data_IF_476056964909
#
_entry.id   IF_476056964909
#
_cell.length_a   1.000
_cell.length_b   1.000
_cell.length_c   1.000
_cell.angle_alpha   90.00
_cell.angle_beta   90.00
_cell.angle_gamma   90.00
#
_symmetry.space_group_name_H-M   'P 1'
#
loop_
_entity.id
_entity.type
_entity.pdbx_description
1 polymer ?
#
# COMPACT_ATOMS: atom_id res chain seq x y z
N UNK A 1 -8.19 7.43 -13.75
CA UNK A 1 -6.75 7.30 -14.02
C UNK A 1 -6.15 7.52 -15.78
N UNK A 2 -7.11 6.99 -16.54
CA UNK A 2 -6.50 7.65 -17.98
C UNK A 2 -6.57 9.42 -17.84
N UNK A 3 -7.16 9.82 -17.60
CA UNK A 3 -7.28 11.36 -17.70
C UNK A 3 -6.19 12.00 -17.11
N UNK A 4 -5.51 11.59 -15.90
CA UNK A 4 -4.56 11.91 -14.73
C UNK A 4 -3.47 11.82 -15.96
N UNK A 5 -2.81 10.49 -16.28
CA UNK A 5 -2.04 10.57 -17.49
C UNK A 5 -1.45 10.80 -18.48
N UNK A 6 -3.30 11.40 -19.12
CA UNK A 6 -3.25 12.10 -20.32
C UNK A 6 -2.85 13.46 -19.81
N UNK A 7 -3.07 14.28 -18.57
CA UNK A 7 -2.76 15.46 -18.38
C UNK A 7 -1.57 15.85 -17.87
N UNK A 8 -1.16 14.86 -16.98
CA UNK A 8 0.13 14.82 -16.47
C UNK A 8 1.38 15.04 -17.30
N UNK A 9 2.36 15.44 -16.47
CA UNK A 9 3.72 15.82 -17.62
C UNK A 9 4.31 15.24 -17.34
N UNK A 10 4.45 14.34 -16.08
CA UNK A 10 5.09 12.94 -16.05
C UNK A 10 4.10 12.44 -14.67
N UNK A 11 4.48 11.27 -14.56
CA UNK A 11 4.05 10.22 -13.81
C UNK A 11 5.17 9.28 -13.29
N UNK A 12 4.93 8.60 -12.25
CA UNK A 12 6.03 7.34 -11.82
C UNK A 12 5.42 6.43 -10.79
N UNK A 13 5.43 4.84 -10.88
CA UNK A 13 4.92 4.27 -9.74
C UNK A 13 6.30 3.77 -8.36
N UNK A 14 6.24 4.35 -7.90
CA UNK A 14 7.56 3.80 -6.60
C UNK A 14 6.86 2.79 -6.02
N UNK A 15 7.65 1.52 -5.48
CA UNK A 15 7.02 0.35 -4.80
C UNK A 15 8.34 -0.34 -3.82
N UNK A 16 7.50 -0.73 -2.69
CA UNK A 16 8.28 -0.99 -1.60
C UNK A 16 7.83 -2.26 -1.49
N UNK A 17 8.42 -3.84 -1.60
CA UNK A 17 8.15 -4.99 -1.24
C UNK A 17 7.60 -5.59 0.20
N UNK A 18 6.80 -6.23 0.04
CA UNK A 18 6.68 -7.09 1.30
C UNK A 18 8.17 -7.45 2.54
N UNK A 19 8.85 -7.49 1.88
CA UNK A 19 10.42 -8.27 2.37
C UNK A 19 10.35 -6.62 3.09
N UNK A 20 11.10 -5.35 2.22
CA UNK A 20 10.94 -4.22 2.60
C UNK A 20 10.01 -3.66 3.79
N UNK A 21 8.90 -4.02 3.68
CA UNK A 21 7.61 -3.66 4.74
C UNK A 21 8.75 -4.24 6.25
N UNK A 22 8.85 -5.98 5.79
CA UNK A 22 8.78 -5.76 7.21
C UNK A 22 10.25 -6.00 7.71
N UNK A 23 11.61 -5.15 6.87
CA UNK A 23 12.70 -4.99 7.28
C UNK A 23 12.52 -3.69 7.98
N UNK A 24 12.14 -2.54 7.35
CA UNK A 24 11.92 -1.15 7.70
C UNK A 24 10.65 -0.34 7.91
N UNK A 25 9.90 -1.62 8.97
CA UNK A 25 8.43 -0.69 8.80
C UNK A 25 7.94 -0.36 7.83
N UNK A 26 6.23 -0.16 7.67
CA UNK A 26 5.51 0.38 6.77
C UNK A 26 5.57 1.71 6.65
N UNK A 27 6.13 2.80 7.39
CA UNK A 27 6.09 4.13 7.43
C UNK A 27 7.22 4.63 6.41
N UNK A 28 8.64 3.94 6.35
CA UNK A 28 9.52 3.63 6.36
C UNK A 28 9.39 3.25 4.17
N UNK A 29 8.83 1.94 4.71
CA UNK A 29 8.56 1.16 3.31
C UNK A 29 7.81 2.41 2.06
N UNK A 30 6.92 3.00 2.93
CA UNK A 30 5.57 4.44 2.38
C UNK A 30 7.08 5.71 1.95
N UNK A 31 7.84 5.69 2.38
CA UNK A 31 8.77 7.02 2.38
C UNK A 31 9.46 6.37 1.10
N UNK A 32 10.45 4.79 1.22
CA UNK A 32 10.98 4.88 0.22
C UNK A 32 10.38 4.73 -1.19
N UNK A 33 8.96 4.18 -1.28
CA UNK A 33 8.07 3.85 -2.33
C UNK A 33 7.97 5.34 -3.14
N UNK A 34 7.92 6.25 -2.03
CA UNK A 34 7.27 7.82 -2.54
C UNK A 34 9.01 8.36 -3.09
N UNK A 35 9.96 7.84 -2.64
CA UNK A 35 11.79 8.01 -3.57
C UNK A 35 11.68 7.59 -4.45
N UNK A 36 11.43 6.27 -4.77
CA UNK A 36 11.90 5.81 -5.69
C UNK A 36 10.86 6.50 -7.35
N UNK A 37 9.95 7.09 -7.02
CA UNK A 37 8.61 7.42 -7.98
C UNK A 37 9.41 8.72 -7.91
N UNK A 38 9.83 9.80 -7.29
CA UNK A 38 10.30 10.70 -7.65
C UNK A 38 11.90 10.64 -8.15
N UNK A 39 12.64 9.77 -7.97
CA UNK A 39 14.08 9.77 -8.89
C UNK A 39 13.63 9.24 -10.18
N UNK A 40 12.35 8.19 -10.55
CA UNK A 40 12.01 8.51 -11.68
C UNK A 40 11.25 9.71 -12.83
N UNK A 41 11.29 10.33 -12.17
CA UNK A 41 10.84 11.58 -12.42
C UNK A 41 11.98 12.42 -12.56
N UNK A 42 12.76 12.89 -11.49
CA UNK A 42 13.14 13.71 -11.37
C UNK A 42 14.69 13.63 -12.74
N UNK A 43 14.53 12.59 -12.82
CA UNK A 43 15.82 12.11 -13.85
C UNK A 43 15.42 12.57 -15.54
N UNK A 44 13.82 12.84 -15.93
CA UNK A 44 13.79 13.21 -16.63
C UNK A 44 12.88 14.79 -16.80
N UNK A 45 13.11 15.44 -15.53
CA UNK A 45 12.53 16.92 -15.39
C UNK A 45 13.07 17.15 -13.73
N UNK A 46 13.23 18.80 -14.09
CA UNK A 46 13.57 19.30 -12.83
C UNK A 46 12.02 19.65 -11.68
N UNK A 47 12.13 19.03 -10.31
CA UNK A 47 11.48 18.89 -9.91
C UNK A 47 12.18 20.27 -8.68
N UNK A 48 11.08 20.73 -8.80
CA UNK A 48 10.95 22.18 -7.72
C UNK A 48 10.44 22.10 -6.27
N UNK A 49 8.68 21.41 -5.85
CA UNK A 49 8.50 20.84 -5.11
C UNK A 49 7.96 19.72 -4.98
N UNK A 50 8.27 18.92 -3.93
CA UNK A 50 6.90 17.54 -3.58
C UNK A 50 6.00 17.83 -2.67
N UNK A 51 4.94 17.76 -3.19
CA UNK A 51 3.82 17.72 -2.03
C UNK A 51 3.19 16.18 -1.91
N UNK A 52 3.53 16.10 -0.81
CA UNK A 52 3.49 14.68 -0.09
C UNK A 52 1.97 14.76 1.40
N UNK A 53 1.24 13.48 1.14
CA UNK A 53 0.35 13.11 1.82
C UNK A 53 0.76 12.73 3.26
N UNK A 54 0.20 13.20 4.45
CA UNK A 54 0.61 13.31 5.78
C UNK A 54 1.48 14.12 6.42
N UNK A 55 2.11 13.53 7.52
CA UNK A 55 3.04 14.50 8.16
C UNK A 55 4.30 14.10 8.49
N UNK A 56 4.78 12.74 7.35
CA UNK A 56 6.19 12.72 6.99
C UNK A 56 6.69 12.59 5.89
N UNK A 57 8.24 13.10 5.34
CA UNK A 57 8.52 13.84 4.35
C UNK A 57 9.71 12.70 3.73
N UNK A 58 9.67 11.77 2.98
CA UNK A 58 10.74 11.50 2.32
C UNK A 58 11.96 12.21 1.92
N UNK A 59 13.03 11.79 2.19
CA UNK A 59 14.47 12.26 2.01
C UNK A 59 14.72 12.55 -0.07
N UNK A 60 14.18 13.85 -0.53
CA UNK A 60 14.52 13.85 -1.82
C UNK A 60 15.27 15.26 -1.68
N UNK A 61 16.02 15.20 -3.18
CA UNK A 61 16.76 16.70 -3.69
C UNK A 61 16.17 17.88 -4.20
N UNK A 62 14.92 18.01 -3.56
CA UNK A 62 14.10 19.25 -3.91
C UNK A 62 13.05 19.60 -2.72
N UNK A 63 12.43 20.74 -2.18
CA UNK A 63 11.67 21.49 -1.48
C UNK A 63 10.77 20.46 -1.21
N UNK A 64 10.16 19.62 0.19
CA UNK A 64 9.29 18.85 0.07
C UNK A 64 8.28 19.81 1.37
N UNK A 65 7.37 19.21 1.41
CA UNK A 65 5.62 20.07 1.53
C UNK A 65 4.85 18.24 2.34
N UNK A 66 4.74 18.46 3.40
CA UNK A 66 4.01 17.23 4.18
C UNK A 66 2.83 17.86 4.50
N UNK A 67 1.67 17.29 3.63
CA UNK A 67 0.35 18.21 3.77
C UNK A 67 -0.84 17.28 4.48
N UNK A 68 -1.14 17.07 5.37
CA UNK A 68 -2.13 15.87 6.66
C UNK A 68 -2.94 16.26 5.60
N UNK A 69 -4.05 15.20 5.20
CA UNK A 69 -5.41 14.76 4.79
C UNK A 69 -4.96 15.46 3.35
N UNK A 70 -4.03 15.43 2.82
CA UNK A 70 -3.25 15.93 1.73
C UNK A 70 -3.88 15.63 -0.07
N UNK A 71 -4.40 14.09 0.31
CA UNK A 71 -5.29 13.44 -0.77
C UNK A 71 -6.55 13.62 -1.11
N UNK A 72 -7.51 14.70 -0.28
CA UNK A 72 -8.75 15.42 -0.14
C UNK A 72 -8.43 16.58 -0.42
N UNK A 73 -7.34 17.48 0.19
CA UNK A 73 -7.04 18.51 0.01
C UNK A 73 -6.35 19.33 -1.51
N UNK A 74 -5.36 18.49 -1.82
CA UNK A 74 -4.73 19.24 -3.10
C UNK A 74 -4.96 18.07 -3.91
N UNK A 75 -5.14 18.78 -5.08
CA UNK A 75 -5.83 17.79 -6.56
C UNK A 75 -4.19 16.84 -6.68
N UNK A 76 -3.26 17.44 -7.18
CA UNK A 76 -1.64 16.60 -7.32
C UNK A 76 -1.78 15.64 -6.56
N UNK A 77 -1.95 15.71 -5.30
CA UNK A 77 -1.61 14.24 -4.20
C UNK A 77 -2.67 13.40 -4.30
N UNK A 78 -4.17 13.90 -4.56
CA UNK A 78 -5.30 13.00 -4.88
C UNK A 78 -4.83 12.26 -6.31
N UNK A 79 -4.21 12.86 -7.17
CA UNK A 79 -4.62 12.50 -8.73
C UNK A 79 -3.44 11.56 -8.24
N UNK A 80 -2.19 11.31 -7.62
CA UNK A 80 -0.91 10.74 -7.17
C UNK A 80 -1.81 9.36 -6.63
N UNK A 81 -2.44 9.20 -5.61
CA UNK A 81 -3.14 8.48 -4.37
C UNK A 81 -4.27 7.45 -5.54
N UNK A 82 -4.64 8.10 -6.75
CA UNK A 82 -5.51 7.35 -7.56
C UNK A 82 -4.86 6.55 -8.39
N UNK A 83 -3.89 6.78 -9.13
CA UNK A 83 -2.57 6.11 -9.89
C UNK A 83 -1.98 5.07 -8.51
N UNK A 84 -1.93 5.29 -7.75
CA UNK A 84 -0.84 4.09 -6.60
C UNK A 84 -1.85 3.46 -6.58
N UNK A 85 -3.09 3.79 -6.17
CA UNK A 85 -4.46 2.74 -5.20
C UNK A 85 -4.92 1.96 -6.38
N UNK A 86 -4.48 2.37 -7.80
CA UNK A 86 -5.22 1.40 -8.94
C UNK A 86 -4.07 0.33 -9.53
N UNK A 87 -3.08 1.22 -9.48
CA UNK A 87 -1.55 0.16 -9.77
C UNK A 87 -1.88 -1.22 -8.72
N UNK A 88 -1.87 -0.62 -7.44
CA UNK A 88 -2.02 -2.05 -6.21
C UNK A 88 -2.87 -2.31 -6.91
N UNK A 89 -4.07 -2.12 -6.65
CA UNK A 89 -5.62 -3.18 -6.95
C UNK A 89 -5.39 -3.98 -8.03
N UNK A 90 -4.24 -3.68 -9.29
CA UNK A 90 -4.16 -4.30 -10.62
C UNK A 90 -3.04 -5.17 -10.02
N UNK A 91 -1.91 -5.29 -9.27
CA UNK A 91 -1.06 -5.97 -9.32
C UNK A 91 -1.57 -7.22 -8.06
N UNK A 92 -2.95 -6.95 -7.06
CA UNK A 92 -3.69 -7.98 -6.44
C UNK A 92 -3.92 -8.74 -7.19
N UNK A 93 -4.98 -8.24 -8.54
CA UNK A 93 -5.26 -9.28 -9.70
C UNK A 93 -4.99 -10.14 -9.85
N UNK A 94 -3.13 -9.69 -10.65
CA UNK A 94 -1.94 -10.66 -10.93
C UNK A 94 -1.70 -11.63 -9.65
N UNK A 95 -1.56 -10.99 -8.78
CA UNK A 95 -1.47 -12.10 -7.61
C UNK A 95 -2.35 -13.19 -6.94
N UNK A 96 -3.47 -12.53 -7.64
CA UNK A 96 -4.71 -13.47 -7.49
C UNK A 96 -4.79 -14.71 -8.41
N UNK A 97 -4.26 -14.63 -9.66
CA UNK A 97 -4.19 -15.49 -10.82
C UNK A 97 -2.80 -16.33 -10.17
N UNK A 98 -2.12 -16.01 -9.18
CA UNK A 98 -0.90 -16.72 -9.04
C UNK A 98 -1.46 -17.77 -7.38
N UNK A 99 -2.09 -17.03 -6.88
CA UNK A 99 -2.36 -17.40 -5.97
C UNK A 99 -4.24 -17.50 -5.23
N UNK A 100 -5.15 -18.06 -5.96
CA UNK A 100 -6.47 -17.63 -6.25
C UNK A 100 -7.14 -18.23 -5.15
N UNK A 101 -6.38 -19.16 -3.81
CA UNK A 101 -6.89 -19.72 -2.64
C UNK A 101 -7.12 -18.53 -1.81
N UNK A 102 -6.84 -17.65 -1.75
CA UNK A 102 -6.48 -16.07 -0.97
C UNK A 102 -7.45 -15.52 -1.78
N UNK A 103 -8.37 -15.24 -2.81
CA UNK A 103 -9.07 -14.31 -3.17
C UNK A 103 -8.50 -12.94 -3.24
N UNK A 104 -7.13 -12.49 -3.28
CA UNK A 104 -6.61 -11.20 -3.51
C UNK A 104 -7.70 -10.27 -4.60
N UNK A 105 -8.03 -10.83 -5.72
CA UNK A 105 -8.99 -10.06 -6.57
C UNK A 105 -10.06 -9.60 -5.45
N UNK A 106 -10.58 -9.70 -5.25
CA UNK A 106 -11.74 -9.08 -4.08
C UNK A 106 -11.71 -8.25 -3.16
N UNK A 107 -10.72 -8.48 -1.62
CA UNK A 107 -10.25 -7.64 -0.62
C UNK A 107 -8.75 -7.14 -1.27
N UNK A 108 -8.00 -7.34 -2.55
CA UNK A 108 -6.92 -6.94 -2.58
C UNK A 108 -5.80 -6.50 -1.82
N UNK A 109 -5.90 -7.58 -0.65
CA UNK A 109 -5.10 -7.81 0.46
C UNK A 109 -5.42 -7.26 1.69
N UNK A 110 -6.86 -6.80 1.95
CA UNK A 110 -7.10 -6.07 3.28
C UNK A 110 -7.35 -7.17 4.06
N UNK A 111 -7.15 -7.05 5.79
CA UNK A 111 -7.19 -8.02 6.39
C UNK A 111 -9.00 -8.84 6.99
N UNK A 112 -9.44 -9.07 5.87
CA UNK A 112 -10.93 -9.17 5.73
C UNK A 112 -10.98 -10.56 6.18
N UNK A 113 -12.05 -11.11 7.10
CA UNK A 113 -12.40 -12.78 7.73
C UNK A 113 -11.73 -13.95 6.50
N UNK A 114 -12.20 -13.78 5.24
CA UNK A 114 -11.91 -14.53 4.14
C UNK A 114 -10.40 -14.81 4.06
N UNK A 115 -9.42 -13.18 3.97
CA UNK A 115 -8.34 -13.31 3.65
C UNK A 115 -7.63 -13.86 5.14
N UNK A 116 -7.82 -13.93 6.25
CA UNK A 116 -7.45 -14.23 7.77
C UNK A 116 -8.01 -16.08 7.41
N UNK A 117 -8.95 -16.58 6.98
CA UNK A 117 -9.00 -17.77 7.09
C UNK A 117 -8.32 -18.22 6.06
N UNK A 118 -7.81 -17.63 4.96
CA UNK A 118 -7.42 -18.41 3.83
C UNK A 118 -5.76 -18.24 4.41
N UNK A 119 -5.08 -17.49 5.25
CA UNK A 119 -3.86 -17.26 6.08
C UNK A 119 -3.65 -18.48 6.54
N UNK A 120 -4.65 -18.97 7.56
CA UNK A 120 -4.24 -19.72 8.93
C UNK A 120 -4.35 -21.36 8.13
N UNK A 121 -5.12 -21.32 7.07
CA UNK A 121 -5.51 -22.54 5.94
C UNK A 121 -4.47 -22.88 5.48
N UNK A 122 -4.01 -21.68 4.48
CA UNK A 122 -2.56 -22.13 3.45
C UNK A 122 -1.26 -21.27 3.97
N UNK A 123 -1.40 -20.97 5.21
CA UNK A 123 -0.01 -20.32 5.48
C UNK A 123 0.24 -19.08 4.77
N UNK A 124 1.52 -18.62 4.75
CA UNK A 124 1.62 -16.84 3.73
C UNK A 124 2.37 -17.52 2.77
N UNK A 125 1.82 -16.94 1.95
CA UNK A 125 2.64 -16.86 0.63
C UNK A 125 3.72 -15.50 0.43
N UNK A 126 4.41 -15.04 -0.48
CA UNK A 126 5.94 -14.61 -0.73
C UNK A 126 5.37 -13.04 -0.53
N UNK A 127 3.99 -12.88 -0.84
CA UNK A 127 3.67 -10.85 -1.01
C UNK A 127 3.10 -10.43 0.44
N UNK A 128 2.71 -11.48 1.20
CA UNK A 128 2.60 -11.23 2.79
C UNK A 128 3.47 -10.69 3.74
N UNK A 129 3.01 -9.50 4.36
CA UNK A 129 4.25 -9.16 5.32
C UNK A 129 4.41 -9.52 6.53
N UNK A 130 4.96 -10.45 6.58
CA UNK A 130 5.64 -10.99 8.37
C UNK A 130 5.53 -10.71 9.16
N UNK A 131 5.85 -9.58 9.21
CA UNK A 131 5.90 -8.27 10.38
C UNK A 131 4.53 -8.21 11.11
N UNK A 132 3.42 -8.25 10.03
CA UNK A 132 1.84 -8.10 10.00
C UNK A 132 1.21 -9.61 11.11
N UNK A 133 1.40 -9.67 12.44
CA UNK A 133 0.51 -10.03 12.88
C UNK A 133 -1.13 -10.85 12.47
N UNK A 134 -1.48 -12.15 12.18
CA UNK A 134 -3.27 -12.41 12.11
C UNK A 134 -3.49 -12.89 13.30
N UNK A 135 -4.10 -12.16 14.32
CA UNK A 135 -4.87 -12.38 15.36
C UNK A 135 -5.84 -13.50 15.03
N UNK A 136 -6.20 -14.57 15.09
CA UNK A 136 -7.28 -15.27 15.80
C UNK A 136 -8.09 -14.71 16.42
N UNK A 137 -9.08 -14.42 16.00
CA UNK A 137 -10.87 -13.95 16.55
C UNK A 137 -10.89 -15.51 17.67
N UNK A 138 -10.39 -15.31 18.83
CA UNK A 138 -10.90 -16.50 19.71
C UNK A 138 -12.81 -16.17 19.91
N UNK A 139 -13.21 -17.39 19.36
CA UNK A 139 -14.57 -17.00 19.14
C UNK A 139 -14.78 -16.99 20.72
N UNK A 140 -15.63 -16.28 21.23
CA UNK A 140 -16.22 -15.59 22.59
C UNK A 140 -17.28 -16.65 22.92
N UNK A 141 -17.58 -17.93 22.49
CA UNK A 141 -18.62 -18.87 22.45
C UNK A 141 -18.27 -19.93 23.47
N UNK A 142 -17.28 -19.86 24.26
CA UNK A 142 -16.51 -21.09 25.07
C UNK A 142 -16.59 -20.85 26.32
N UNK A 143 -16.63 -19.16 26.96
CA UNK A 143 -17.24 -19.04 28.61
C UNK A 143 -18.54 -19.24 28.88
N UNK A 144 -19.33 -20.00 28.45
CA UNK A 144 -20.83 -20.04 28.88
C UNK A 144 -21.20 -21.63 29.17
N UNK A 145 -20.12 -22.28 29.63
CA UNK A 145 -20.56 -24.05 29.50
C UNK A 145 -19.96 -24.41 31.04
N UNK A 146 -19.34 -23.88 32.10
CA UNK A 146 -19.18 -24.18 33.07
C UNK A 146 -19.62 -23.27 34.47
N UNK A 147 -21.41 -23.18 34.46
CA UNK A 147 -22.17 -23.07 35.39
C UNK A 147 -22.93 -23.95 35.49
N UNK A 148 -23.22 -25.19 35.81
CA UNK A 148 -24.13 -25.98 35.87
C UNK A 148 -23.46 -27.37 36.44
#
# INVERSE_FOLDING_TARGET
EIVIKEKALYWAIGIATAKEIDRINILQASLLAMQRAYEKISSKVHVDVALVDGNQRPNLDCATRAIVGGDALVPQIMAASILAKNQRDRYMVLCHRKWPHYNFAKHKGYPTSEHRDACLLYGLCPIHRRSFHIEQKQNKVQKQATLF
#
